data_IF_016109268296
#
_entry.id   IF_016109268296
#
_cell.length_a   1.000
_cell.length_b   1.000
_cell.length_c   1.000
_cell.angle_alpha   90.00
_cell.angle_beta   90.00
_cell.angle_gamma   90.00
#
_symmetry.space_group_name_H-M   'P 1'
#
loop_
_entity.id
_entity.type
_entity.pdbx_description
1 polymer ?
#
# COMPACT_ATOMS: atom_id res chain seq x y z
N UNK A 1 15.85 4.78 4.92
CA UNK A 1 15.74 6.14 5.81
C UNK A 1 15.81 5.62 7.53
N UNK A 2 15.61 4.09 7.66
CA UNK A 2 15.51 3.90 8.50
C UNK A 2 17.03 4.10 9.53
N UNK A 3 16.74 4.64 10.72
CA UNK A 3 17.97 4.56 11.48
C UNK A 3 18.03 3.75 12.40
N UNK A 4 19.30 3.41 13.00
CA UNK A 4 19.41 2.57 14.49
C UNK A 4 18.22 2.67 15.51
N UNK A 5 18.07 3.56 15.73
CA UNK A 5 16.83 4.26 16.91
C UNK A 5 15.61 3.15 16.59
N UNK A 6 15.38 3.06 14.78
CA UNK A 6 13.93 2.60 14.49
C UNK A 6 14.06 0.68 14.72
N UNK A 7 15.31 0.31 15.14
CA UNK A 7 14.93 -1.06 15.82
C UNK A 7 14.12 -1.54 16.88
N UNK A 8 13.32 -1.07 17.05
CA UNK A 8 12.09 -0.81 18.60
C UNK A 8 10.95 -1.55 18.12
N UNK A 9 10.26 -1.59 19.31
CA UNK A 9 8.77 -2.04 18.97
C UNK A 9 7.41 -1.37 18.29
N UNK A 10 8.03 0.05 18.55
CA UNK A 10 7.34 1.19 17.71
C UNK A 10 7.12 0.95 16.35
N UNK A 11 8.59 0.75 16.05
CA UNK A 11 8.01 0.37 14.17
C UNK A 11 7.21 -0.42 13.61
N UNK A 12 6.62 -1.51 14.45
CA UNK A 12 5.34 -2.47 14.38
C UNK A 12 4.19 -1.92 13.94
N UNK A 13 3.92 -0.22 15.07
CA UNK A 13 2.74 0.36 14.43
C UNK A 13 2.74 2.05 13.49
N UNK A 14 4.14 1.83 13.15
CA UNK A 14 4.47 2.71 12.09
C UNK A 14 5.65 3.95 12.82
N UNK A 15 6.04 3.67 14.43
CA UNK A 15 6.74 4.62 14.75
C UNK A 15 8.25 4.58 14.32
N UNK A 16 8.46 5.73 13.98
CA UNK A 16 9.95 5.50 13.13
C UNK A 16 10.62 6.96 13.18
N UNK A 17 11.75 6.76 13.80
CA UNK A 17 12.34 8.17 14.16
C UNK A 17 12.35 9.13 13.28
N UNK A 18 12.78 9.27 12.43
CA UNK A 18 12.70 10.38 10.79
C UNK A 18 11.13 10.38 9.93
N UNK A 19 10.42 9.25 10.51
CA UNK A 19 9.67 8.98 9.16
C UNK A 19 10.31 8.51 8.19
N UNK A 20 9.28 8.48 6.65
CA UNK A 20 9.73 7.94 5.37
C UNK A 20 9.32 9.26 4.13
N UNK A 21 9.80 9.48 3.03
CA UNK A 21 8.96 9.88 2.61
C UNK A 21 8.07 9.22 1.69
N UNK A 22 6.83 10.47 1.23
CA UNK A 22 5.97 9.46 0.38
C UNK A 22 6.01 8.58 -0.78
N UNK A 23 7.62 9.38 -1.68
CA UNK A 23 7.92 8.01 -2.38
C UNK A 23 8.21 7.05 -1.99
N UNK A 24 9.25 7.16 -0.98
CA UNK A 24 9.92 5.59 -0.07
C UNK A 24 8.18 4.80 0.11
N UNK A 25 7.60 5.50 0.96
CA UNK A 25 6.31 4.55 1.38
C UNK A 25 5.22 4.11 0.30
N UNK A 26 5.22 4.82 -0.74
CA UNK A 26 4.30 4.22 -2.51
C UNK A 26 5.40 3.18 -2.65
N UNK A 27 6.34 3.32 -2.81
CA UNK A 27 7.20 1.82 -3.33
C UNK A 27 7.32 0.76 -2.69
N UNK A 28 7.41 1.36 -1.15
CA UNK A 28 7.18 -0.02 -0.63
C UNK A 28 5.68 -0.96 -0.53
N UNK A 29 4.28 0.06 -1.11
CA UNK A 29 3.12 -0.29 -1.28
C UNK A 29 3.22 -1.00 -2.75
N UNK A 30 4.44 -0.32 -3.62
CA UNK A 30 4.36 -0.78 -4.86
C UNK A 30 4.92 -2.10 -4.53
N UNK A 31 6.14 -2.44 -3.90
CA UNK A 31 6.56 -3.90 -3.76
C UNK A 31 5.41 -5.00 -3.20
N UNK A 32 4.88 -4.36 -2.64
CA UNK A 32 3.57 -5.16 -2.18
C UNK A 32 2.94 -6.10 -3.50
N UNK A 33 2.05 -4.59 -4.12
CA UNK A 33 1.67 -4.94 -5.06
C UNK A 33 1.96 -5.47 -6.44
N UNK A 34 3.62 -5.78 -6.48
CA UNK A 34 4.06 -6.72 -7.31
C UNK A 34 4.84 -7.87 -6.94
N UNK A 35 3.68 -8.50 -6.07
CA UNK A 35 4.02 -10.21 -5.43
C UNK A 35 5.53 -10.05 -4.98
N UNK A 36 5.75 -8.97 -4.07
CA UNK A 36 6.88 -8.83 -3.22
C UNK A 36 8.36 -8.52 -3.66
N UNK A 37 8.39 -8.25 -5.11
CA UNK A 37 9.61 -7.53 -5.76
C UNK A 37 9.64 -6.14 -5.92
N UNK A 38 10.61 -5.69 -4.66
CA UNK A 38 11.40 -4.13 -5.19
C UNK A 38 12.03 -3.80 -6.69
N UNK A 39 11.56 -2.99 -7.27
CA UNK A 39 12.19 -1.91 -8.24
C UNK A 39 12.20 -0.35 -7.60
N UNK A 40 13.72 -0.33 -7.56
CA UNK A 40 13.71 1.01 -7.82
C UNK A 40 13.26 2.31 -8.15
N UNK A 41 12.33 3.24 -7.72
CA UNK A 41 11.65 3.96 -8.82
C UNK A 41 12.89 4.75 -9.32
N UNK A 42 11.81 5.40 -10.55
CA UNK A 42 12.42 5.95 -11.51
C UNK A 42 11.66 6.75 -12.05
N UNK A 43 11.86 8.18 -12.39
CA UNK A 43 10.95 9.25 -12.80
C UNK A 43 11.34 9.28 -14.31
N UNK A 44 11.91 8.87 -15.32
CA UNK A 44 12.72 8.95 -17.12
C UNK A 44 12.80 7.58 -17.12
N UNK A 45 12.78 7.05 -18.43
CA UNK A 45 13.55 6.08 -18.82
C UNK A 45 14.78 6.83 -19.78
N UNK A 46 14.92 7.84 -20.09
CA UNK A 46 15.67 8.11 -21.00
C UNK A 46 16.17 9.69 -21.27
N UNK A 47 17.02 10.22 -21.03
CA UNK A 47 16.63 11.70 -21.69
C UNK A 47 18.04 11.92 -22.65
N UNK A 48 17.45 12.29 -23.80
CA UNK A 48 17.89 12.44 -25.04
C UNK A 48 18.26 14.20 -25.62
N UNK A 49 19.60 14.39 -26.09
CA UNK A 49 19.31 15.21 -26.73
C UNK A 49 18.57 16.18 -27.87
N UNK A 50 18.85 17.01 -28.27
CA UNK A 50 18.31 17.49 -29.76
C UNK A 50 18.37 17.13 -31.03
N UNK A 51 19.80 16.20 -31.12
CA UNK A 51 20.62 15.30 -31.60
C UNK A 51 20.11 14.04 -31.62
N UNK A 52 19.22 13.84 -31.03
CA UNK A 52 18.92 12.60 -30.62
C UNK A 52 20.20 11.50 -30.02
N UNK A 53 21.11 12.11 -29.19
CA UNK A 53 22.31 10.89 -29.11
C UNK A 53 21.49 11.32 -26.94
N UNK A 54 21.44 9.47 -26.72
CA UNK A 54 20.84 9.28 -25.20
C UNK A 54 22.08 9.83 -24.47
N UNK A 55 21.79 10.76 -23.64
CA UNK A 55 22.46 11.57 -22.39
C UNK A 55 22.30 10.54 -21.12
N UNK A 56 21.17 9.83 -20.64
CA UNK A 56 20.94 8.96 -19.45
C UNK A 56 19.88 8.35 -20.06
N UNK A 57 20.66 6.95 -19.39
CA UNK A 57 19.65 5.68 -20.15
C UNK A 57 19.16 4.88 -18.60
N UNK A 58 18.16 4.96 -18.37
CA UNK A 58 17.45 3.83 -16.54
C UNK A 58 17.03 2.72 -17.07
N UNK A 59 16.86 2.04 -18.40
CA UNK A 59 16.20 1.21 -18.64
C UNK A 59 16.54 0.06 -18.23
N UNK A 60 17.82 -0.55 -17.98
CA UNK A 60 18.66 -1.92 -17.31
C UNK A 60 17.74 -1.42 -16.04
N UNK A 61 17.57 0.00 -15.39
CA UNK A 61 17.63 -0.24 -13.97
C UNK A 61 15.48 -0.02 -13.45
N UNK A 62 15.08 -0.02 -14.79
CA UNK A 62 13.52 -0.07 -14.66
C UNK A 62 13.54 -2.25 -14.99
N UNK A 63 14.34 -2.68 -15.07
CA UNK A 63 13.97 -3.82 -15.87
C UNK A 63 14.59 -4.74 -14.69
N UNK A 64 15.34 -4.21 -13.62
CA UNK A 64 16.60 -4.86 -12.65
C UNK A 64 15.19 -4.99 -11.44
N UNK A 65 14.19 -5.92 -10.79
CA UNK A 65 14.16 -6.28 -9.52
C UNK A 65 14.63 -7.17 -8.44
N UNK A 66 14.37 -7.06 -7.40
CA UNK A 66 14.28 -7.61 -6.45
C UNK A 66 13.42 -8.42 -5.57
N UNK A 67 13.24 -9.87 -4.99
CA UNK A 67 12.46 -10.24 -4.24
C UNK A 67 12.84 -9.81 -2.79
N UNK A 68 12.12 -9.23 -2.29
CA UNK A 68 12.18 -9.19 -0.43
C UNK A 68 10.74 -9.73 0.19
N UNK A 69 9.86 -10.26 -0.35
CA UNK A 69 8.69 -11.05 0.09
C UNK A 69 8.40 -11.86 -0.76
N UNK A 70 8.18 -13.00 -0.17
CA UNK A 70 7.30 -14.20 -0.74
C UNK A 70 5.62 -13.72 -1.36
N UNK A 71 5.93 -14.14 -2.67
CA UNK A 71 4.53 -13.71 -3.62
C UNK A 71 3.48 -14.36 -2.30
N UNK A 72 3.07 -15.18 -1.62
CA UNK A 72 2.02 -15.66 -0.52
C UNK A 72 2.39 -14.34 0.42
N UNK A 73 3.01 -14.09 1.03
CA UNK A 73 3.08 -13.05 2.45
C UNK A 73 2.18 -11.87 1.47
N UNK A 74 2.89 -11.41 0.41
CA UNK A 74 2.44 -10.00 -0.22
C UNK A 74 0.86 -10.04 -0.67
N UNK A 75 0.52 -11.36 -1.04
CA UNK A 75 -0.98 -11.81 -1.05
C UNK A 75 -1.81 -11.52 -0.03
N UNK A 76 -1.54 -12.50 1.16
CA UNK A 76 -1.86 -12.48 2.59
C UNK A 76 -2.10 -11.03 3.10
N UNK A 77 -1.08 -10.10 3.04
CA UNK A 77 -0.84 -9.07 3.12
C UNK A 77 -1.68 -7.99 2.58
N UNK A 78 -1.98 -8.15 1.38
CA UNK A 78 -3.02 -7.50 -0.01
C UNK A 78 -4.23 -7.96 0.39
N UNK A 79 -4.59 -9.10 0.79
CA UNK A 79 -5.84 -10.02 1.25
C UNK A 79 -6.50 -8.99 2.99
N UNK A 80 -5.79 -8.85 3.58
CA UNK A 80 -5.97 -8.41 4.92
C UNK A 80 -5.83 -6.60 4.65
N UNK A 81 -5.49 -6.20 3.98
CA UNK A 81 -5.73 -4.71 3.50
C UNK A 81 -6.92 -4.05 2.55
N UNK A 82 -7.40 -5.17 1.84
CA UNK A 82 -8.85 -5.36 1.39
C UNK A 82 -9.72 -5.00 2.28
N UNK A 83 -9.65 -5.84 3.41
CA UNK A 83 -11.03 -5.46 4.56
C UNK A 83 -10.74 -4.13 5.46
N UNK A 84 -9.56 -3.03 5.42
CA UNK A 84 -9.68 -2.08 5.48
C UNK A 84 -10.66 -0.94 4.82
N UNK A 85 -10.79 -1.25 3.58
CA UNK A 85 -11.93 -0.66 3.12
C UNK A 85 -12.97 -1.18 2.69
N UNK A 86 -13.23 -2.79 3.11
CA UNK A 86 -14.71 -3.52 2.66
C UNK A 86 -15.36 -3.87 3.81
N UNK A 87 -14.14 -4.26 5.03
CA UNK A 87 -15.01 -4.56 6.39
C UNK A 87 -15.78 -3.23 6.87
N UNK A 88 -16.93 -3.85 7.84
CA UNK A 88 -17.40 -2.57 8.83
C UNK A 88 -16.41 -1.56 9.85
N UNK A 89 -15.72 -2.70 10.36
CA UNK A 89 -14.60 -1.95 11.43
C UNK A 89 -13.63 -2.00 10.52
N UNK A 90 -13.75 -1.32 9.15
CA UNK A 90 -11.72 -0.94 8.43
C UNK A 90 -12.29 0.43 9.03
N UNK A 91 -10.75 1.32 8.51
CA UNK A 91 -10.88 2.45 8.92
C UNK A 91 -10.72 3.01 7.52
N UNK A 92 -10.88 2.49 6.43
CA UNK A 92 -10.67 3.76 5.02
C UNK A 92 -11.96 3.18 4.21
N UNK A 93 -12.77 2.67 4.40
CA UNK A 93 -13.83 2.41 3.80
C UNK A 93 -14.70 3.25 3.09
N UNK A 94 -14.32 4.85 3.15
CA UNK A 94 -14.32 6.66 2.74
C UNK A 94 -13.77 6.55 1.23
N UNK A 95 -12.80 5.63 1.58
CA UNK A 95 -11.73 5.97 0.37
C UNK A 95 -11.70 4.70 -0.76
N UNK A 96 -12.79 3.71 -0.39
CA UNK A 96 -13.38 2.51 -1.25
C UNK A 96 -13.27 3.09 -2.80
N UNK A 97 -13.14 3.07 -4.01
CA UNK A 97 -13.28 3.73 -5.48
C UNK A 97 -14.57 3.19 -5.85
N UNK A 98 -15.16 1.73 -5.65
CA UNK A 98 -15.90 0.43 -5.75
C UNK A 98 -16.23 0.80 -7.61
N UNK A 99 -15.01 1.25 -8.63
CA UNK A 99 -15.47 0.74 -9.71
C UNK A 99 -13.72 -0.44 -9.96
N UNK A 100 -13.12 -0.84 -9.06
CA UNK A 100 -11.82 -1.91 -9.23
C UNK A 100 -11.53 -2.24 -8.06
N UNK A 101 -11.10 -3.57 -7.87
CA UNK A 101 -10.50 -3.95 -6.59
C UNK A 101 -9.29 -3.46 -5.91
N UNK A 102 -9.42 -2.96 -4.50
CA UNK A 102 -8.28 -2.22 -4.09
C UNK A 102 -7.66 -2.62 -2.92
N UNK A 103 -6.36 -2.60 -2.14
CA UNK A 103 -5.82 -2.95 -0.81
C UNK A 103 -5.10 -1.05 -0.51
N UNK A 104 -5.41 -1.04 0.56
CA UNK A 104 -4.88 0.80 1.01
C UNK A 104 -4.58 0.20 2.10
N UNK A 105 -4.30 1.07 3.39
CA UNK A 105 -4.57 1.61 4.22
C UNK A 105 -4.18 3.18 4.75
N UNK A 106 -4.84 3.38 6.01
CA UNK A 106 -4.64 5.16 6.52
C UNK A 106 -3.38 5.00 6.99
N UNK A 107 -3.29 6.24 6.97
CA UNK A 107 -2.09 6.50 8.48
C UNK A 107 -2.54 8.27 9.08
N UNK A 108 -2.01 8.18 10.12
CA UNK A 108 -2.41 9.53 10.73
C UNK A 108 -1.70 9.48 12.16
N UNK A 109 -1.16 10.43 11.81
CA UNK A 109 0.27 10.51 13.12
C UNK A 109 -0.32 11.61 14.31
N UNK A 110 0.43 11.28 15.68
CA UNK A 110 0.09 11.66 16.81
C UNK A 110 -0.68 12.98 16.29
N UNK A 111 -1.22 13.72 17.54
CA UNK A 111 -1.85 15.00 17.13
C UNK A 111 -2.56 15.01 16.05
N UNK A 112 -3.35 15.02 15.35
CA UNK A 112 -3.91 14.85 13.39
C UNK A 112 -2.82 15.93 12.85
N UNK A 113 -1.39 15.45 12.92
CA UNK A 113 -0.24 16.54 12.13
C UNK A 113 -0.58 16.22 10.33
N UNK A 114 -0.29 14.82 10.60
CA UNK A 114 -0.07 14.59 9.01
C UNK A 114 -1.57 13.59 9.05
N UNK A 115 -1.67 13.39 7.56
CA UNK A 115 -2.74 12.49 7.29
C UNK A 115 -2.04 11.60 5.98
N UNK A 116 -2.09 10.28 6.06
CA UNK A 116 -1.80 9.30 4.71
C UNK A 116 -3.04 8.52 4.17
N UNK A 117 -2.67 8.12 2.94
CA UNK A 117 -3.43 6.96 2.36
C UNK A 117 -2.68 6.18 1.13
N UNK A 118 -2.35 4.89 1.63
CA UNK A 118 -1.45 4.35 0.69
C UNK A 118 -2.59 3.48 0.53
N UNK A 119 -2.12 2.85 -0.69
CA UNK A 119 -2.71 1.49 -1.52
C UNK A 119 -2.49 1.18 -2.83
N UNK A 120 -2.93 0.36 -3.55
CA UNK A 120 -2.81 0.05 -4.90
C UNK A 120 -3.70 -1.27 -5.08
N UNK A 121 -4.08 -0.84 -6.52
CA UNK A 121 -4.66 -2.13 -7.70
C UNK A 121 -4.31 -3.34 -8.29
N UNK A 122 -4.38 -3.69 -8.93
CA UNK A 122 -3.75 -4.50 -9.52
C UNK A 122 -3.31 -3.83 -10.77
N UNK A 123 -3.17 -2.70 -11.40
CA UNK A 123 -2.47 -1.72 -12.03
C UNK A 123 -1.78 -0.46 -11.10
N UNK A 124 -2.20 0.20 -10.39
CA UNK A 124 -1.42 1.26 -10.07
C UNK A 124 -0.92 1.16 -8.14
N UNK A 125 -0.33 1.93 -7.91
CA UNK A 125 -0.05 2.47 -6.62
C UNK A 125 0.13 3.51 -6.24
N UNK A 126 -1.21 4.83 -5.34
CA UNK A 126 -1.13 5.33 -5.44
C UNK A 126 -0.74 5.88 -3.89
N UNK A 127 0.28 6.91 -3.42
CA UNK A 127 0.42 7.32 -2.45
C UNK A 127 -0.09 9.10 -1.90
N UNK A 128 -0.57 9.25 -0.97
CA UNK A 128 -0.96 10.17 -0.83
C UNK A 128 -0.45 11.05 0.79
N UNK A 129 -0.28 12.27 0.72
CA UNK A 129 0.53 12.80 2.25
C UNK A 129 -0.46 13.96 2.17
N UNK A 130 -1.32 14.30 3.68
CA UNK A 130 -1.45 15.43 3.87
C UNK A 130 -0.93 16.10 4.85
N UNK A 131 -0.44 17.59 5.01
CA UNK A 131 0.19 17.95 6.70
C UNK A 131 0.69 19.53 5.82
N UNK A 132 1.22 20.14 7.25
CA UNK A 132 1.57 21.61 7.05
C UNK A 132 3.25 21.46 6.56
N UNK A 133 3.55 22.15 6.51
CA UNK A 133 5.45 22.36 6.08
C UNK A 133 6.03 22.67 7.80
N UNK A 134 4.84 23.87 8.71
CA UNK A 134 5.51 23.87 9.81
C UNK A 134 5.13 22.91 11.10
N UNK A 135 4.58 21.53 10.54
CA UNK A 135 4.01 20.39 11.55
C UNK A 135 2.84 21.09 12.68
N UNK A 136 2.25 21.93 11.73
CA UNK A 136 0.54 22.33 12.66
C UNK A 136 -0.30 21.64 12.03
N UNK A 137 -1.10 21.29 13.34
CA UNK A 137 -2.83 20.59 13.35
C UNK A 137 -3.49 20.83 12.19
N UNK A 138 -3.43 19.66 11.75
CA UNK A 138 -4.43 19.61 10.47
C UNK A 138 -6.18 19.50 10.90
N UNK A 139 -7.18 20.71 10.46
CA UNK A 139 -8.41 20.32 10.75
C UNK A 139 -9.26 19.19 10.64
N UNK A 140 -9.17 18.30 9.79
CA UNK A 140 -9.70 17.22 8.87
C UNK A 140 -8.35 16.04 8.11
N UNK A 141 -8.31 15.02 9.09
CA UNK A 141 -7.60 13.56 9.02
C UNK A 141 -8.39 13.05 7.86
N UNK A 142 -9.50 13.31 7.24
CA UNK A 142 -10.38 12.73 6.40
C UNK A 142 -10.64 12.91 4.64
N UNK A 143 -9.40 13.86 4.45
CA UNK A 143 -9.59 14.77 2.73
C UNK A 143 -8.57 13.25 2.06
N UNK A 144 -7.53 12.79 2.89
CA UNK A 144 -6.51 11.87 2.18
C UNK A 144 -7.69 10.97 1.46
N UNK A 145 -8.49 10.27 2.64
CA UNK A 145 -9.32 9.15 2.08
C UNK A 145 -10.38 9.63 0.66
N UNK A 146 -10.73 11.13 0.67
CA UNK A 146 -11.74 11.37 -0.71
C UNK A 146 -10.90 11.77 -1.68
N UNK A 147 -9.18 12.56 -1.65
CA UNK A 147 -8.64 12.68 -2.40
C UNK A 147 -7.91 11.37 -3.15
N UNK A 148 -7.80 10.62 -2.35
CA UNK A 148 -6.98 9.22 -2.86
C UNK A 148 -8.19 8.43 -3.65
N UNK A 149 -9.16 8.35 -2.95
CA UNK A 149 -10.52 7.71 -3.81
C UNK A 149 -10.66 8.01 -5.24
N UNK A 150 -10.75 9.72 -5.54
CA UNK A 150 -11.19 10.32 -6.47
C UNK A 150 -9.57 9.86 -7.61
N UNK A 151 -8.46 10.37 -7.29
CA UNK A 151 -7.32 9.60 -7.77
C UNK A 151 -7.36 8.28 -8.21
N UNK A 152 -7.77 7.48 -6.96
CA UNK A 152 -7.92 6.04 -8.01
C UNK A 152 -9.46 5.24 -8.55
N UNK A 153 -10.58 6.41 -8.24
CA UNK A 153 -11.60 6.32 -9.62
C UNK A 153 -10.93 6.67 -10.81
N UNK A 154 -10.54 7.69 -10.93
CA UNK A 154 -10.21 8.43 -12.23
C UNK A 154 -9.21 7.83 -13.71
N UNK A 155 -8.19 7.06 -12.12
CA UNK A 155 -6.78 5.81 -13.11
C UNK A 155 -7.58 5.06 -13.33
N UNK A 156 -8.84 4.15 -13.43
CA UNK A 156 -9.29 3.41 -13.31
C UNK A 156 -10.74 3.52 -14.45
N UNK A 157 -10.93 4.75 -14.72
CA UNK A 157 -11.87 5.16 -15.82
C UNK A 157 -11.77 4.33 -17.45
N UNK A 158 -12.41 3.52 -18.15
CA UNK A 158 -12.31 2.85 -19.05
C UNK A 158 -11.04 1.64 -19.08
N UNK A 159 -10.44 1.19 -17.88
CA UNK A 159 -9.83 -0.01 -17.55
C UNK A 159 -10.84 -1.26 -17.40
N UNK A 160 -10.25 -2.54 -17.82
CA UNK A 160 -11.28 -3.58 -17.27
C UNK A 160 -11.07 -3.89 -15.80
N UNK A 161 -11.84 -4.25 -15.85
CA UNK A 161 -12.27 -5.20 -13.74
C UNK A 161 -10.93 -5.84 -13.73
N UNK A 162 -9.92 -5.68 -12.89
CA UNK A 162 -8.76 -7.13 -12.79
C UNK A 162 -9.04 -7.36 -10.98
N UNK A 163 -8.95 -7.93 -10.79
CA UNK A 163 -8.92 -8.86 -9.30
C UNK A 163 -7.27 -9.10 -8.98
N UNK A 164 -6.68 -9.07 -8.00
CA UNK A 164 -5.56 -9.58 -7.27
C UNK A 164 -5.73 -10.99 -7.41
N UNK A 165 -4.27 -11.51 -7.88
CA UNK A 165 -4.00 -12.47 -8.40
C UNK A 165 -3.83 -13.44 -7.00
N UNK A 166 -4.35 -15.10 -6.49
CA UNK A 166 -4.51 -15.38 -5.98
C UNK A 166 -2.60 -16.50 -6.08
N UNK A 167 -2.08 -16.51 -5.17
CA UNK A 167 -0.59 -17.05 -6.08
C UNK A 167 -0.96 -19.03 -4.98
N UNK A 168 0.06 -19.54 -5.75
CA UNK A 168 -0.03 -21.29 -5.53
C UNK A 168 0.18 -21.35 -3.78
N UNK A 169 0.09 -22.57 -3.26
CA UNK A 169 0.11 -22.15 -1.72
C UNK A 169 -0.56 -21.87 -0.45
N UNK A 170 -1.74 -20.77 -1.43
CA UNK A 170 -2.54 -20.14 -0.09
C UNK A 170 -3.80 -20.94 -0.61
N UNK A 171 -4.28 -21.62 0.78
CA UNK A 171 -5.59 -22.49 1.05
C UNK A 171 -5.83 -21.51 2.01
N UNK A 172 -7.66 -21.86 2.12
CA UNK A 172 -8.47 -21.12 2.20
C UNK A 172 -9.24 -22.42 3.33
N UNK A 173 -9.00 -21.73 5.05
CA UNK A 173 -9.40 -22.77 5.66
C UNK A 173 -10.87 -21.64 7.08
N UNK A 174 -10.84 -22.25 7.45
CA UNK A 174 -12.04 -21.85 8.57
C UNK A 174 -11.19 -21.57 10.20
N UNK A 175 -11.59 -20.44 10.52
CA UNK A 175 -10.57 -20.34 11.81
C UNK A 175 -11.29 -19.74 12.52
N UNK A 176 -10.96 -20.12 14.03
CA UNK A 176 -11.99 -19.66 15.08
C UNK A 176 -11.26 -18.36 15.44
N UNK A 177 -12.69 -17.23 15.21
CA UNK A 177 -12.31 -15.98 15.75
C UNK A 177 -12.03 -15.51 16.87
N UNK A 178 -12.03 -16.33 18.10
CA UNK A 178 -11.31 -15.99 19.01
C UNK A 178 -9.87 -16.34 19.41
N UNK A 179 -9.12 -17.21 18.40
CA UNK A 179 -7.89 -17.62 18.88
C UNK A 179 -6.99 -17.23 17.53
N UNK A 180 -7.57 -17.38 16.35
CA UNK A 180 -6.95 -16.93 14.74
C UNK A 180 -6.41 -18.72 14.75
N UNK A 181 -6.67 -19.55 15.45
CA UNK A 181 -6.95 -20.58 14.89
C UNK A 181 -7.22 -21.83 13.70
N UNK A 182 -6.88 -22.60 13.46
CA UNK A 182 -7.90 -23.77 12.67
C UNK A 182 -8.76 -24.01 13.55
N UNK A 183 -10.55 -23.53 12.96
CA UNK A 183 -11.79 -23.84 13.81
C UNK A 183 -11.31 -25.63 14.06
N UNK A 184 -11.58 -25.93 15.74
CA UNK A 184 -12.32 -27.22 15.72
C UNK A 184 -13.79 -27.03 15.18
N UNK A 185 -14.22 -28.18 14.75
CA UNK A 185 -15.57 -28.23 14.60
C UNK A 185 -16.42 -28.54 15.94
N UNK A 186 -17.74 -27.75 16.48
CA UNK A 186 -18.61 -28.16 17.49
C UNK A 186 -17.84 -27.34 19.06
N UNK A 187 -16.55 -26.60 18.62
CA UNK A 187 -15.40 -26.22 19.73
C UNK A 187 -15.57 -24.60 19.29
N UNK A 188 -15.69 -24.06 18.24
CA UNK A 188 -15.43 -23.11 17.49
C UNK A 188 -16.77 -22.88 16.84
N UNK A 189 -17.82 -22.61 17.70
CA UNK A 189 -19.00 -21.67 16.95
C UNK A 189 -18.93 -20.81 16.61
N UNK A 190 -19.30 -20.57 15.20
CA UNK A 190 -19.35 -19.16 14.61
C UNK A 190 -20.86 -18.27 15.07
N UNK A 191 -20.09 -17.69 16.14
CA UNK A 191 -21.32 -16.67 16.03
C UNK A 191 -20.84 -15.05 15.64
#
# INVERSE_FOLDING_TARGET
TLVSGDNNQALAIGGITNGVTNLELTNAYATIANHGEYHTPIFYTQVIDHNGNVILDNTETMETGREVLKDTTAWLLTNAMQDVLTSPEGTGGSANPGNTPVAAKTGTTNDDRDTLMVGYSPYYTVGFWGGNDDNAIIRSTSFSNRVWKQVMYRLHEGLERKNFTKPEGIVQAVVCKKSGKLAIPDVCNAD
#
